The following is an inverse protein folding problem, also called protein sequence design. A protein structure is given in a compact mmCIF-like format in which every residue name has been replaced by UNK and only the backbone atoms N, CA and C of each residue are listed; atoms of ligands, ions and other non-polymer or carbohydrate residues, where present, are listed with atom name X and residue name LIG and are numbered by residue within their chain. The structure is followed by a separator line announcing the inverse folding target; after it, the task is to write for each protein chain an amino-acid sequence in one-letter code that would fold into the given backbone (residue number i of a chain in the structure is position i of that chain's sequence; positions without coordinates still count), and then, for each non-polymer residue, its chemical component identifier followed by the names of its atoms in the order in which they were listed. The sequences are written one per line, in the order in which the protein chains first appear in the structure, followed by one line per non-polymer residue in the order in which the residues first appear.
data_IF_083055573162
#
_entry.id   IF_083055573162
#
_cell.length_a   1.000
_cell.length_b   1.000
_cell.length_c   1.000
_cell.angle_alpha   90.00
_cell.angle_beta   90.00
_cell.angle_gamma   90.00
#
_symmetry.space_group_name_H-M   'P 1'
#
loop_
_entity.id
_entity.type
_entity.pdbx_description
1 polymer ?
#
# COMPACT_ATOMS: atom_id res chain seq x y z
N UNK A 1 -19.11 -20.37 2.94
CA UNK A 1 -20.75 -19.41 2.14
C UNK A 1 -21.60 -20.47 1.48
N UNK A 2 -22.44 -21.42 1.40
CA UNK A 2 -23.04 -22.11 0.46
C UNK A 2 -22.32 -23.69 0.62
N UNK A 3 -21.37 -23.81 1.81
CA UNK A 3 -20.86 -25.42 2.09
C UNK A 3 -19.25 -25.23 1.69
N UNK A 4 -19.05 -24.09 0.82
CA UNK A 4 -17.39 -24.19 0.63
C UNK A 4 -17.40 -22.84 0.78
N UNK A 5 -15.91 -22.85 1.22
CA UNK A 5 -14.66 -21.58 1.52
C UNK A 5 -15.22 -20.47 0.59
N UNK A 6 -15.18 -19.47 1.34
CA UNK A 6 -15.21 -17.84 -0.04
C UNK A 6 -14.43 -18.00 -1.09
N UNK A 7 -12.95 -18.73 -0.31
CA UNK A 7 -11.87 -18.34 -1.67
C UNK A 7 -11.75 -19.10 -2.82
N UNK A 8 -12.93 -20.41 -2.68
CA UNK A 8 -13.61 -20.48 -4.16
C UNK A 8 -14.40 -20.03 -5.01
N UNK A 9 -15.00 -18.46 -4.65
CA UNK A 9 -15.73 -18.06 -5.72
C UNK A 9 -14.46 -17.19 -6.51
N UNK A 10 -14.95 -17.09 -7.75
CA UNK A 10 -13.89 -16.34 -8.86
C UNK A 10 -13.33 -14.78 -8.41
N UNK A 11 -14.86 -14.14 -8.02
CA UNK A 11 -14.72 -12.89 -7.33
C UNK A 11 -13.56 -12.70 -6.16
N UNK A 12 -13.53 -13.42 -5.31
CA UNK A 12 -12.74 -13.34 -4.53
C UNK A 12 -11.45 -13.46 -4.46
N UNK A 13 -11.17 -14.44 -5.16
CA UNK A 13 -9.59 -15.00 -5.61
C UNK A 13 -9.40 -13.69 -6.66
N UNK A 14 -9.89 -13.31 -7.33
CA UNK A 14 -9.61 -12.05 -8.39
C UNK A 14 -9.07 -10.83 -6.99
N UNK A 15 -10.08 -10.34 -6.37
CA UNK A 15 -9.45 -9.10 -5.54
C UNK A 15 -8.51 -9.95 -4.74
N UNK A 16 -8.34 -10.84 -4.13
CA UNK A 16 -7.01 -11.55 -3.94
C UNK A 16 -5.55 -11.56 -4.74
N UNK A 17 -5.66 -11.97 -5.76
CA UNK A 17 -4.70 -11.16 -6.59
C UNK A 17 -4.19 -10.31 -6.81
N UNK A 18 -4.83 -9.29 -6.74
CA UNK A 18 -4.66 -8.18 -7.10
C UNK A 18 -4.26 -7.72 -6.17
N UNK A 19 -4.61 -7.74 -4.55
CA UNK A 19 -4.10 -7.30 -3.29
C UNK A 19 -2.98 -8.07 -3.08
N UNK A 20 -2.38 -9.22 -3.60
CA UNK A 20 -1.19 -9.87 -3.91
C UNK A 20 0.21 -9.10 -4.55
N UNK A 21 -0.96 -8.88 -5.98
CA UNK A 21 0.24 -8.23 -6.69
C UNK A 21 0.54 -6.64 -6.17
N UNK A 22 -0.37 -5.76 -5.44
CA UNK A 22 -0.03 -4.83 -4.77
C UNK A 22 0.72 -4.79 -3.98
N UNK A 23 0.97 -6.06 -2.76
CA UNK A 23 2.09 -5.76 -2.02
C UNK A 23 3.27 -6.45 -2.26
N UNK A 24 3.67 -7.23 -3.15
CA UNK A 24 4.36 -7.45 -3.85
C UNK A 24 5.14 -6.03 -4.83
N UNK A 25 4.28 -4.94 -5.32
CA UNK A 25 5.30 -4.00 -5.58
C UNK A 25 5.52 -2.85 -4.34
N UNK A 26 4.69 -2.92 -3.52
CA UNK A 26 5.05 -2.61 -2.24
C UNK A 26 6.15 -3.01 -1.82
N UNK A 27 6.69 -4.11 -1.67
CA UNK A 27 8.00 -4.72 -1.16
C UNK A 27 8.64 -4.56 -1.90
N UNK A 28 8.53 -4.37 -3.33
CA UNK A 28 9.85 -4.46 -4.02
C UNK A 28 10.45 -2.86 -3.88
N UNK A 29 9.40 -1.96 -3.63
CA UNK A 29 9.60 -0.27 -3.83
C UNK A 29 10.47 0.23 -2.75
N UNK A 30 10.20 -0.65 -1.53
CA UNK A 30 10.52 -0.42 0.06
C UNK A 30 12.09 -1.28 -0.22
N UNK A 31 12.16 -2.19 -0.37
CA UNK A 31 13.45 -2.86 -1.19
C UNK A 31 14.64 -1.69 -1.54
N UNK A 32 13.71 -1.41 -2.91
CA UNK A 32 14.73 -0.57 -3.82
C UNK A 32 14.96 0.75 -2.52
N UNK A 33 14.37 1.61 -2.05
CA UNK A 33 14.35 2.60 -1.48
C UNK A 33 15.68 2.02 -0.32
N UNK A 34 15.26 0.95 0.38
CA UNK A 34 16.16 0.63 1.45
C UNK A 34 17.85 0.37 1.23
N UNK A 35 17.57 -0.38 -0.08
CA UNK A 35 18.97 -1.08 -0.58
C UNK A 35 20.30 0.96 -1.37
N UNK A 36 19.22 1.23 -1.60
CA UNK A 36 19.96 2.35 -2.02
C UNK A 36 20.71 3.59 -0.62
N UNK A 37 19.81 3.55 -0.24
CA UNK A 37 20.04 4.21 1.60
C UNK A 37 20.97 3.12 2.22
N UNK A 38 21.32 1.79 2.07
CA UNK A 38 22.24 1.17 2.48
C UNK A 38 23.73 1.39 1.85
N UNK A 39 23.55 1.39 0.79
CA UNK A 39 24.68 1.84 -0.13
C UNK A 39 24.80 3.57 -0.12
N UNK A 40 24.82 4.29 0.68
CA UNK A 40 24.81 5.39 0.60
C UNK A 40 24.55 6.32 -0.55
N UNK A 41 23.86 5.89 -1.28
CA UNK A 41 23.54 6.49 -2.87
C UNK A 41 21.88 7.47 -2.61
N UNK A 42 21.93 8.68 -3.43
CA UNK A 42 20.72 9.39 -3.82
C UNK A 42 19.63 8.24 -3.56
N UNK A 43 18.55 8.32 -2.66
CA UNK A 43 17.40 7.60 -2.81
C UNK A 43 16.10 8.43 -2.89
N UNK A 44 16.10 9.74 -2.80
CA UNK A 44 14.94 10.86 -2.13
C UNK A 44 13.46 10.22 -2.86
N UNK A 45 13.60 9.84 -4.45
CA UNK A 45 12.96 9.59 -5.23
C UNK A 45 12.20 7.92 -4.71
N UNK A 46 13.30 7.31 -4.59
CA UNK A 46 12.90 5.82 -4.25
C UNK A 46 11.98 5.58 -3.05
N UNK A 47 12.50 6.36 -1.93
CA UNK A 47 11.61 6.84 -0.78
C UNK A 47 10.39 7.21 -1.03
N UNK A 48 10.21 8.13 -1.72
CA UNK A 48 8.62 9.18 -2.04
C UNK A 48 7.77 7.81 -2.66
N UNK A 49 8.26 7.37 -3.91
CA UNK A 49 7.54 6.12 -4.28
C UNK A 49 6.87 5.22 -3.41
N UNK A 50 8.11 4.65 -2.55
CA UNK A 50 7.77 3.77 -1.60
C UNK A 50 7.09 3.97 -0.70
N UNK A 51 6.25 5.36 -0.30
CA UNK A 51 5.88 5.98 0.77
C UNK A 51 4.52 6.15 -0.16
N UNK A 52 4.40 6.52 -1.43
CA UNK A 52 2.84 6.61 -2.22
C UNK A 52 2.49 5.12 -2.59
N UNK A 53 3.02 4.19 -2.29
CA UNK A 53 2.84 2.73 -2.63
C UNK A 53 2.34 2.28 -1.05
N UNK A 54 2.68 2.51 -0.29
CA UNK A 54 2.72 2.32 1.42
C UNK A 54 1.17 2.87 1.24
N UNK A 55 0.55 3.83 1.39
CA UNK A 55 -1.01 4.80 1.21
C UNK A 55 -1.53 4.08 0.74
N UNK A 56 -0.67 3.84 -0.56
CA UNK A 56 -2.09 3.58 -1.70
C UNK A 56 -3.00 1.86 -1.30
N UNK A 57 -1.42 1.40 -1.26
CA UNK A 57 -1.57 -0.17 -0.93
C UNK A 57 -2.40 -0.39 0.11
N UNK A 58 -2.11 0.19 1.00
CA UNK A 58 -2.61 -0.33 2.90
C UNK A 58 -3.99 0.34 2.96
N UNK A 59 -4.62 1.50 1.59
CA UNK A 59 -6.06 1.90 1.85
C UNK A 59 -6.18 0.38 1.04
N UNK A 60 -5.89 -0.15 -0.30
CA UNK A 60 -6.56 -0.98 -0.83
C UNK A 60 -7.05 -2.36 -0.15
N UNK A 61 -5.87 -2.83 0.37
CA UNK A 61 -5.52 -4.00 1.77
C UNK A 61 -6.56 -3.82 1.94
N UNK A 62 -6.60 -3.03 3.07
CA UNK A 62 -7.17 -2.97 4.09
C UNK A 62 -9.20 -2.84 4.05
N UNK A 63 -9.27 -1.84 2.80
CA UNK A 63 -10.75 -1.74 2.33
C UNK A 63 -10.92 -3.63 1.88
N UNK A 64 -10.36 -3.76 1.23
CA UNK A 64 -10.52 -5.37 0.48
C UNK A 64 -10.69 -6.54 1.11
N UNK A 65 -9.92 -6.46 2.59
CA UNK A 65 -9.81 -7.35 3.78
C UNK A 65 -11.12 -6.94 4.35
N UNK A 66 -11.54 -5.63 4.92
CA UNK A 66 -12.90 -5.69 5.81
C UNK A 66 -14.50 -5.95 4.46
N UNK A 67 -14.29 -5.86 3.34
CA UNK A 67 -15.00 -6.20 2.65
C UNK A 67 -15.71 -7.56 2.23
N UNK A 68 -14.00 -8.39 2.27
CA UNK A 68 -14.23 -9.77 2.60
C UNK A 68 -14.94 -10.49 3.76
N UNK A 69 -14.84 -9.81 4.99
CA UNK A 69 -14.98 -10.18 6.06
C UNK A 69 -16.27 -9.79 6.04
N UNK A 70 -16.96 -8.81 5.76
CA UNK A 70 -18.46 -8.11 5.89
C UNK A 70 -18.33 -7.46 7.30
N UNK A 71 -19.33 -7.55 7.84
CA UNK A 71 -20.10 -6.96 8.97
C UNK A 71 -19.10 -6.96 10.07
N UNK A 72 -18.00 -8.41 10.16
CA UNK A 72 -17.36 -8.43 10.97
C UNK A 72 -16.10 -8.19 10.83
N UNK A 73 -15.47 -7.51 9.64
CA UNK A 73 -14.41 -6.91 8.87
C UNK A 73 -14.40 -5.37 9.70
N UNK A 74 -15.90 -4.29 10.34
CA UNK A 74 -15.81 -3.70 10.87
C UNK A 74 -15.79 -3.57 12.39
N UNK A 75 -16.38 -4.79 13.11
CA UNK A 75 -16.11 -4.98 14.46
C UNK A 75 -14.76 -5.26 14.90
N UNK A 76 -14.72 -4.40 16.39
CA UNK A 76 -13.75 -3.98 16.98
C UNK A 76 -13.30 -5.27 17.88
N UNK A 77 -13.94 -6.19 17.54
CA UNK A 77 -13.59 -7.53 18.08
C UNK A 77 -12.75 -8.74 17.21
N UNK A 78 -13.07 -7.86 16.09
CA UNK A 78 -11.95 -8.97 14.79
C UNK A 78 -10.78 -8.63 14.71
N UNK A 79 -9.58 -9.17 14.46
CA UNK A 79 -8.52 -8.31 13.79
C UNK A 79 -8.14 -7.93 12.38
N UNK A 80 -8.86 -7.92 11.68
CA UNK A 80 -9.08 -6.69 10.48
C UNK A 80 -9.16 -5.57 10.73
N UNK A 81 -10.26 -4.73 12.37
CA UNK A 81 -10.59 -3.38 12.17
C UNK A 81 -9.10 -2.74 12.85
N UNK A 82 -8.13 -3.66 13.54
CA UNK A 82 -6.87 -3.04 13.97
C UNK A 82 -6.03 -2.79 12.67
N UNK A 83 -6.39 -3.94 11.83
CA UNK A 83 -5.43 -3.62 10.64
C UNK A 83 -5.32 -2.68 9.64
N UNK A 84 -6.58 -2.50 9.45
CA UNK A 84 -7.29 -1.49 8.71
C UNK A 84 -6.61 0.15 9.67
N UNK A 85 -7.04 0.30 11.25
CA UNK A 85 -6.54 1.42 11.69
C UNK A 85 -4.96 1.56 11.40
N UNK A 86 -4.25 0.86 11.45
CA UNK A 86 -2.74 0.76 11.29
C UNK A 86 -2.33 1.23 9.57
N UNK A 87 -3.15 0.92 8.74
CA UNK A 87 -3.03 1.33 7.46
C UNK A 87 -3.13 2.74 7.14
N UNK A 88 -4.47 3.11 8.02
CA UNK A 88 -4.89 4.65 7.28
C UNK A 88 -4.03 5.58 8.63
N UNK A 89 -3.18 4.66 9.76
CA UNK A 89 -2.50 5.70 10.23
C UNK A 89 -0.96 5.65 9.32
N UNK A 90 -0.50 4.92 8.97
CA UNK A 90 0.48 4.87 8.08
C UNK A 90 0.00 5.50 6.50
N UNK A 91 -0.66 5.43 6.25
CA UNK A 91 -1.08 5.98 5.51
C UNK A 91 -0.97 8.26 5.25
N UNK A 92 -1.48 8.53 6.62
CA UNK A 92 -1.07 9.74 7.03
C UNK A 92 0.36 10.05 7.63
N UNK A 93 1.18 9.26 8.16
CA UNK A 93 2.22 9.77 8.75
C UNK A 93 2.94 10.03 7.89
N UNK A 94 4.52 10.60 7.96
CA UNK A 94 5.01 11.30 7.34
C UNK A 94 4.59 11.73 5.47
N UNK A 95 3.26 12.06 5.97
CA UNK A 95 2.95 12.80 4.50
C UNK A 95 1.71 11.77 3.72
N UNK A 96 1.07 12.15 3.75
CA UNK A 96 -0.44 11.56 3.02
C UNK A 96 -0.20 11.17 1.53
N UNK A 97 -0.35 10.19 0.75
CA UNK A 97 -0.08 9.74 -1.09
C UNK A 97 -0.30 11.28 -1.51
N UNK A 98 -1.11 11.84 -1.71
CA UNK A 98 -1.56 12.74 -2.78
C UNK A 98 -0.68 14.15 -2.38
N UNK A 99 -0.03 14.15 -1.48
CA UNK A 99 0.82 15.09 -0.63
C UNK A 99 2.02 15.06 -1.74
N UNK A 100 2.64 13.36 -1.71
CA UNK A 100 3.70 12.83 -2.14
C UNK A 100 3.68 12.70 -3.51
N UNK A 101 2.40 12.44 -3.75
CA UNK A 101 2.81 12.63 -5.52
C UNK A 101 2.29 14.01 -6.20
N UNK A 102 2.13 15.06 -5.24
CA UNK A 102 1.89 16.17 -5.75
C UNK A 102 4.21 16.92 -6.24
N UNK A 103 4.64 16.33 -4.53
CA UNK A 103 6.12 16.83 -4.73
C UNK A 103 6.53 15.69 -5.67
N UNK A 104 6.61 14.79 -5.93
CA UNK A 104 7.07 13.98 -6.89
C UNK A 104 6.80 14.65 -8.33
N UNK A 105 5.80 14.96 -8.69
CA UNK A 105 4.91 15.40 -9.73
C UNK A 105 5.80 16.50 -10.21
N UNK A 106 5.75 17.79 -9.27
CA UNK A 106 6.66 18.52 -9.22
C UNK A 106 8.01 18.66 -9.58
N UNK A 107 8.72 17.66 -8.76
CA UNK A 107 10.51 17.63 -8.92
C UNK A 107 10.60 16.74 -10.35
N UNK A 108 9.38 15.78 -10.66
CA UNK A 108 9.57 15.82 -12.27
C UNK A 108 9.19 16.81 -13.30
N UNK A 109 8.44 17.47 -13.30
CA UNK A 109 8.00 19.43 -13.93
C UNK A 109 9.61 19.62 -14.32
N UNK A 110 10.23 20.13 -13.19
CA UNK A 110 11.59 20.84 -13.05
C UNK A 110 12.49 20.08 -13.43
N UNK A 111 12.26 18.91 -13.46
CA UNK A 111 13.68 17.87 -14.16
C UNK A 111 14.71 17.57 -13.06
N UNK A 112 14.06 17.34 -11.80
CA UNK A 112 15.03 17.30 -10.56
C UNK A 112 14.71 15.83 -10.19
N UNK A 113 13.84 14.32 -10.86
CA UNK A 113 13.94 13.59 -10.61
C UNK A 113 14.62 13.13 -11.72
N UNK A 114 14.84 11.66 -11.11
CA UNK A 114 16.26 10.96 -11.43
C UNK A 114 16.83 11.34 -12.43
N UNK A 115 17.97 12.44 -11.80
CA UNK A 115 19.05 13.10 -12.35
C UNK A 115 19.81 12.39 -11.16
N UNK A 116 21.14 11.17 -11.60
CA UNK A 116 21.60 10.79 -10.84
C UNK A 116 23.24 12.00 -10.51
#
# INVERSE_FOLDING_TARGET
QFGVPIATFQAVGNRAADRFIDVECLRLTTYQAASLLAAGAPASVEVDIAKIWAGDVGHRVSYTAQHLHGGAGVDRGNAPWRYCLWARHNEMTLGPTASRLASLGARCANGEAFVD
#
